data_IF_164119528600
#
_entry.id   IF_164119528600
#
_cell.length_a   1.000
_cell.length_b   1.000
_cell.length_c   1.000
_cell.angle_alpha   90.00
_cell.angle_beta   90.00
_cell.angle_gamma   90.00
#
_symmetry.space_group_name_H-M   'P 1'
#
loop_
_entity.id
_entity.type
_entity.pdbx_description
1 polymer ?
#
# COMPACT_ATOMS: atom_id res chain seq x y z
N UNK A 1 -48.77 -77.05 -11.65
CA UNK A 1 -48.82 -76.80 -12.96
C UNK A 1 -48.67 -75.39 -13.57
N UNK A 2 -47.91 -75.01 -14.57
CA UNK A 2 -47.74 -73.53 -14.61
C UNK A 2 -46.51 -72.42 -14.43
N UNK A 3 -45.45 -72.77 -14.40
CA UNK A 3 -44.31 -71.85 -13.84
C UNK A 3 -44.50 -70.29 -14.75
N UNK A 4 -44.30 -69.24 -13.67
CA UNK A 4 -44.35 -67.92 -14.66
C UNK A 4 -42.64 -67.81 -14.74
N UNK A 5 -41.77 -67.58 -15.78
CA UNK A 5 -40.37 -66.48 -16.01
C UNK A 5 -40.48 -65.47 -15.53
N UNK A 6 -40.03 -65.04 -14.79
CA UNK A 6 -39.56 -63.78 -14.08
C UNK A 6 -38.28 -63.03 -15.08
N UNK A 7 -38.54 -62.21 -16.02
CA UNK A 7 -37.14 -61.33 -16.87
C UNK A 7 -36.48 -60.65 -15.89
N UNK A 8 -35.71 -60.67 -15.55
CA UNK A 8 -34.69 -59.52 -15.03
C UNK A 8 -34.06 -58.61 -16.15
N UNK A 9 -34.74 -57.54 -15.88
CA UNK A 9 -34.02 -56.41 -16.70
C UNK A 9 -32.79 -55.76 -15.80
N UNK A 10 -31.75 -56.00 -16.63
CA UNK A 10 -30.28 -54.92 -15.92
C UNK A 10 -30.33 -53.83 -16.80
N UNK A 11 -30.71 -52.69 -15.64
CA UNK A 11 -30.20 -51.82 -15.93
C UNK A 11 -28.80 -51.54 -15.72
N UNK A 12 -27.78 -51.22 -16.47
CA UNK A 12 -26.37 -50.34 -16.57
C UNK A 12 -26.57 -49.18 -16.17
N UNK A 13 -25.80 -48.90 -15.03
CA UNK A 13 -25.36 -47.79 -14.61
C UNK A 13 -24.06 -47.19 -14.87
N UNK A 14 -23.95 -46.02 -15.76
CA UNK A 14 -22.91 -45.72 -16.40
C UNK A 14 -22.14 -44.74 -15.34
N UNK A 15 -20.81 -45.13 -14.17
CA UNK A 15 -20.10 -44.49 -13.84
C UNK A 15 -19.46 -43.24 -14.58
N UNK A 16 -20.07 -42.35 -14.34
CA UNK A 16 -18.63 -41.09 -15.19
C UNK A 16 -17.57 -40.96 -13.96
N UNK A 17 -16.67 -41.54 -14.33
CA UNK A 17 -15.22 -40.79 -13.40
C UNK A 17 -15.20 -39.48 -13.42
N UNK A 18 -15.31 -38.74 -12.60
CA UNK A 18 -14.79 -37.40 -12.85
C UNK A 18 -13.39 -37.32 -12.41
N UNK A 19 -12.26 -37.52 -13.25
CA UNK A 19 -10.84 -37.63 -12.82
C UNK A 19 -10.58 -35.83 -12.41
N UNK A 20 -10.71 -35.67 -11.21
CA UNK A 20 -10.25 -34.11 -10.36
C UNK A 20 -8.09 -34.63 -10.78
N UNK A 21 -7.99 -33.80 -11.59
CA UNK A 21 -6.35 -33.74 -11.69
C UNK A 21 -5.97 -32.90 -10.96
N UNK A 22 -5.27 -33.62 -9.02
CA UNK A 22 -4.75 -33.28 -8.46
C UNK A 22 -3.18 -32.40 -9.36
N UNK A 23 -2.77 -31.18 -9.33
CA UNK A 23 -1.66 -30.75 -9.49
C UNK A 23 -0.72 -31.03 -7.99
N UNK A 24 0.86 -32.06 -8.53
CA UNK A 24 1.15 -32.62 -8.07
C UNK A 24 2.10 -31.52 -7.03
N UNK A 25 2.81 -31.93 -5.81
CA UNK A 25 3.99 -31.13 -4.93
C UNK A 25 5.02 -30.25 -5.99
N UNK A 26 4.95 -31.17 -7.38
CA UNK A 26 6.08 -30.19 -8.27
C UNK A 26 5.25 -29.57 -8.72
N UNK A 27 4.40 -29.03 -9.16
CA UNK A 27 3.78 -28.56 -9.57
C UNK A 27 3.39 -26.77 -8.75
N UNK A 28 3.29 -26.93 -7.88
CA UNK A 28 3.29 -26.22 -6.68
C UNK A 28 4.91 -25.18 -6.24
N UNK A 29 5.70 -26.30 -6.10
CA UNK A 29 7.41 -25.80 -6.32
C UNK A 29 8.08 -25.03 -7.42
N UNK A 30 7.23 -25.43 -8.79
CA UNK A 30 7.56 -24.80 -9.75
C UNK A 30 6.98 -23.50 -10.01
N UNK A 31 5.54 -23.22 -9.48
CA UNK A 31 4.85 -22.13 -9.61
C UNK A 31 5.31 -21.13 -8.59
N UNK A 32 5.59 -21.52 -7.02
CA UNK A 32 6.81 -20.72 -5.85
C UNK A 32 8.39 -20.49 -6.95
N UNK A 33 8.81 -21.25 -7.29
CA UNK A 33 10.33 -20.78 -8.01
C UNK A 33 10.07 -19.79 -9.06
N UNK A 34 8.83 -20.17 -10.11
CA UNK A 34 8.67 -18.74 -11.50
C UNK A 34 7.90 -17.24 -10.93
N UNK A 35 7.38 -17.21 -9.53
CA UNK A 35 6.52 -16.19 -8.50
C UNK A 35 8.39 -15.49 -8.15
N UNK A 36 9.44 -16.76 -7.37
CA UNK A 36 10.14 -16.00 -7.22
C UNK A 36 11.38 -15.25 -8.19
N UNK A 37 11.38 -16.00 -8.91
CA UNK A 37 12.11 -15.70 -10.16
C UNK A 37 11.83 -13.87 -10.80
N UNK A 38 10.65 -14.29 -11.20
CA UNK A 38 9.75 -12.81 -11.25
C UNK A 38 9.85 -11.82 -10.34
N UNK A 39 10.12 -11.71 -9.45
CA UNK A 39 10.34 -10.72 -8.31
C UNK A 39 11.46 -10.55 -8.43
N UNK A 40 12.43 -11.07 -8.90
CA UNK A 40 13.86 -10.62 -8.87
C UNK A 40 14.38 -9.90 -10.16
N UNK A 41 13.62 -10.31 -11.22
CA UNK A 41 13.62 -9.56 -12.53
C UNK A 41 13.13 -8.23 -11.99
N UNK A 42 11.86 -8.04 -11.90
CA UNK A 42 11.13 -7.24 -11.39
C UNK A 42 11.56 -6.23 -10.46
N UNK A 43 12.26 -6.35 -9.48
CA UNK A 43 12.96 -5.25 -8.71
C UNK A 43 14.27 -4.69 -9.53
N UNK A 44 14.97 -4.90 -10.62
CA UNK A 44 16.10 -4.58 -11.09
C UNK A 44 15.91 -3.27 -11.93
N UNK A 45 14.55 -3.03 -12.64
CA UNK A 45 14.07 -2.07 -13.78
C UNK A 45 12.96 -1.51 -13.21
N UNK A 46 11.53 -1.77 -12.41
CA UNK A 46 10.96 -1.51 -12.04
C UNK A 46 10.85 -0.29 -10.93
N UNK A 47 9.87 0.93 -10.84
CA UNK A 47 10.15 1.93 -9.78
C UNK A 47 8.51 1.54 -9.37
N UNK A 48 8.21 1.77 -7.81
CA UNK A 48 6.98 2.10 -7.14
C UNK A 48 6.36 3.03 -7.65
N UNK A 49 5.10 3.73 -8.53
CA UNK A 49 5.00 4.61 -8.66
C UNK A 49 3.26 4.92 -7.59
N UNK A 50 2.71 4.29 -6.88
CA UNK A 50 1.88 4.05 -5.97
C UNK A 50 2.40 2.89 -5.20
N UNK A 51 1.97 2.92 -4.00
CA UNK A 51 1.80 1.73 -2.70
C UNK A 51 0.36 2.31 -1.69
N UNK A 52 0.14 1.30 -0.89
CA UNK A 52 -0.12 1.54 0.46
C UNK A 52 -0.27 0.18 0.80
N UNK A 53 0.03 0.47 2.33
CA UNK A 53 0.55 -0.45 3.07
C UNK A 53 -0.90 -1.65 3.18
N UNK A 54 -0.98 -2.98 2.81
CA UNK A 54 -2.11 -4.16 3.68
C UNK A 54 -2.41 -4.08 4.60
N UNK A 55 -3.47 -4.29 5.00
CA UNK A 55 -4.01 -4.60 6.63
C UNK A 55 -5.56 -5.55 5.94
N UNK A 56 -6.22 -6.11 7.13
CA UNK A 56 -7.11 -6.44 7.17
C UNK A 56 -8.51 -5.56 6.66
N UNK A 57 -9.27 -6.03 6.12
CA UNK A 57 -10.19 -5.46 4.82
C UNK A 57 -11.60 -6.07 5.83
N UNK A 58 -11.84 -6.97 7.04
CA UNK A 58 -13.34 -7.88 7.18
C UNK A 58 -12.76 -8.80 6.06
N UNK A 59 -14.46 -9.79 5.43
CA UNK A 59 -14.51 -10.77 4.72
C UNK A 59 -14.31 -10.22 3.25
N UNK A 60 -13.93 -11.21 2.68
CA UNK A 60 -14.27 -10.91 0.97
C UNK A 60 -15.44 -11.15 0.68
N UNK A 61 -16.14 -10.58 -0.67
CA UNK A 61 -17.55 -10.55 -1.30
C UNK A 61 -17.25 -11.28 -1.96
N UNK A 62 -18.16 -12.82 -2.56
CA UNK A 62 -18.20 -13.18 -3.52
C UNK A 62 -18.72 -12.27 -4.90
N UNK A 63 -18.24 -12.61 -5.82
CA UNK A 63 -18.97 -12.53 -7.44
C UNK A 63 -18.87 -10.47 -7.25
N UNK A 64 -17.72 -10.07 -6.68
CA UNK A 64 -17.48 -8.68 -6.36
C UNK A 64 -16.57 -8.34 -7.89
N UNK A 65 -17.10 -6.63 -8.40
CA UNK A 65 -16.22 -6.17 -9.06
C UNK A 65 -15.73 -4.72 -8.03
N UNK A 66 -14.36 -4.56 -8.24
CA UNK A 66 -13.78 -3.16 -7.13
C UNK A 66 -13.53 -2.38 -8.35
N UNK A 67 -13.41 -1.53 -8.51
CA UNK A 67 -12.91 -0.43 -9.31
C UNK A 67 -11.95 0.69 -8.77
N UNK A 68 -10.70 0.49 -8.32
CA UNK A 68 -9.60 1.10 -7.70
C UNK A 68 -9.37 2.47 -8.28
N UNK A 69 -9.44 3.68 -7.57
CA UNK A 69 -8.52 4.76 -8.17
C UNK A 69 -7.35 4.87 -6.98
N UNK A 70 -6.04 5.12 -8.09
CA UNK A 70 -4.83 5.13 -7.50
C UNK A 70 -4.14 6.86 -8.13
N UNK A 71 -3.27 7.61 -7.42
CA UNK A 71 -2.84 8.69 -8.54
C UNK A 71 -1.50 8.13 -8.58
N UNK A 72 -0.74 8.39 -9.33
CA UNK A 72 0.41 7.98 -9.89
C UNK A 72 1.46 8.74 -9.31
N UNK A 73 3.14 8.70 -9.08
CA UNK A 73 3.90 9.55 -8.66
C UNK A 73 5.08 10.21 -9.45
N UNK A 74 5.30 8.92 -10.51
CA UNK A 74 6.33 8.77 -11.23
C UNK A 74 5.90 8.00 -12.74
N UNK A 75 6.41 8.81 -13.73
CA UNK A 75 5.57 8.44 -15.09
C UNK A 75 7.13 6.80 -15.34
N UNK A 76 6.22 6.35 -16.33
CA UNK A 76 6.79 5.37 -17.18
C UNK A 76 6.21 4.33 -17.81
N UNK A 77 6.99 3.48 -18.81
CA UNK A 77 6.36 2.07 -19.59
C UNK A 77 5.75 1.13 -19.03
N UNK A 78 5.56 -0.05 -19.19
CA UNK A 78 5.13 -1.54 -18.82
C UNK A 78 5.06 -1.44 -17.57
N UNK A 79 3.81 -1.16 -17.23
CA UNK A 79 2.89 -0.97 -16.11
C UNK A 79 2.68 -2.71 -15.42
N UNK A 80 2.79 -2.77 -14.59
CA UNK A 80 2.31 -3.68 -13.42
C UNK A 80 1.77 -3.19 -12.04
N UNK A 81 0.91 -3.81 -11.97
CA UNK A 81 0.51 -3.99 -10.82
C UNK A 81 0.63 -5.21 -9.71
N UNK A 82 0.50 -5.08 -8.54
CA UNK A 82 0.77 -6.06 -7.33
C UNK A 82 -0.88 -6.54 -6.93
N UNK A 83 -1.52 -7.31 -6.58
CA UNK A 83 -2.57 -7.81 -5.71
C UNK A 83 -2.09 -9.03 -4.98
N UNK A 84 -2.55 -8.54 -3.66
CA UNK A 84 -2.01 -9.45 -2.58
C UNK A 84 -3.35 -10.27 -1.75
N UNK A 85 -2.55 -11.38 -1.75
CA UNK A 85 -3.67 -12.14 -0.55
C UNK A 85 -2.58 -11.84 0.85
N UNK A 86 -2.25 -11.41 1.57
CA UNK A 86 -1.55 -11.36 2.36
C UNK A 86 -2.15 -11.92 3.49
N UNK A 87 -3.19 -11.20 4.20
CA UNK A 87 -4.48 -11.35 5.15
C UNK A 87 -5.15 -12.68 5.20
N UNK A 88 -5.30 -13.33 3.22
CA UNK A 88 -6.35 -14.39 3.30
C UNK A 88 -5.69 -15.59 3.93
N UNK A 89 -6.39 -15.94 4.28
CA UNK A 89 -6.21 -17.63 4.94
C UNK A 89 -6.49 -18.88 3.99
N UNK A 90 -7.19 -18.64 2.84
CA UNK A 90 -7.04 -19.52 1.82
C UNK A 90 -6.72 -19.34 0.10
N UNK A 91 -6.25 -19.72 -0.43
CA UNK A 91 -6.06 -19.35 -2.26
C UNK A 91 -7.71 -18.06 -2.40
N UNK A 92 -7.12 -16.99 -3.42
CA UNK A 92 -8.41 -16.10 -3.79
C UNK A 92 -7.89 -16.09 -5.18
N UNK A 93 -8.75 -16.26 -6.10
CA UNK A 93 -9.06 -16.15 -7.37
C UNK A 93 -9.39 -14.57 -7.79
N UNK A 94 -8.15 -14.14 -8.87
CA UNK A 94 -9.02 -12.90 -9.73
C UNK A 94 -9.10 -13.08 -11.09
N UNK A 95 -10.26 -13.60 -11.66
CA UNK A 95 -10.91 -13.72 -13.07
C UNK A 95 -10.55 -13.21 -14.21
N UNK A 96 -10.63 -11.69 -13.48
CA UNK A 96 -10.55 -10.41 -14.37
C UNK A 96 -9.97 -9.69 -13.92
N UNK A 97 -8.84 -8.49 -14.65
CA UNK A 97 -8.39 -7.84 -13.85
C UNK A 97 -8.24 -6.50 -15.09
N UNK A 98 -8.39 -5.48 -14.95
CA UNK A 98 -8.01 -4.16 -16.12
C UNK A 98 -7.39 -3.04 -15.24
N UNK A 99 -6.58 -2.45 -16.10
CA UNK A 99 -6.08 -1.24 -15.91
C UNK A 99 -6.84 0.34 -17.20
N UNK A 100 -7.11 1.05 -16.59
CA UNK A 100 -7.37 2.29 -17.62
C UNK A 100 -7.03 3.80 -16.66
N UNK A 101 -7.35 4.84 -17.62
CA UNK A 101 -7.26 6.44 -17.02
C UNK A 101 -8.53 6.75 -16.66
N UNK A 102 -8.38 7.36 -15.64
CA UNK A 102 -9.78 7.80 -14.96
C UNK A 102 -10.15 9.21 -16.39
N UNK A 103 -11.55 9.01 -16.21
CA UNK A 103 -12.28 10.82 -17.00
C UNK A 103 -12.79 11.09 -15.85
N UNK A 104 -13.87 10.63 -15.25
CA UNK A 104 -14.60 11.16 -13.68
C UNK A 104 -15.07 10.44 -13.48
N UNK A 105 -15.29 10.56 -11.58
CA UNK A 105 -15.48 9.42 -11.13
C UNK A 105 -15.69 8.17 -11.61
N UNK A 106 -16.20 6.98 -11.22
CA UNK A 106 -16.18 5.59 -12.31
C UNK A 106 -16.19 5.49 -13.61
N UNK A 107 -15.70 6.51 -14.07
CA UNK A 107 -15.99 6.63 -15.77
C UNK A 107 -14.51 6.50 -16.13
N UNK A 108 -14.39 5.50 -17.39
CA UNK A 108 -12.27 5.48 -17.64
C UNK A 108 -12.81 6.86 -19.03
N UNK A 109 -11.27 7.27 -19.46
CA UNK A 109 -11.30 7.38 -20.94
C UNK A 109 -11.71 6.79 -21.81
N UNK A 110 -12.84 7.05 -22.52
CA UNK A 110 -12.67 5.75 -24.01
C UNK A 110 -12.00 5.20 -24.83
N UNK A 111 -11.58 3.89 -24.84
CA UNK A 111 -10.34 3.11 -25.14
C UNK A 111 -8.93 3.56 -24.44
N UNK A 112 -9.35 3.71 -22.96
CA UNK A 112 -8.18 3.23 -22.10
C UNK A 112 -8.10 2.02 -21.60
N UNK A 113 -9.06 1.62 -21.30
CA UNK A 113 -9.59 -0.25 -20.29
C UNK A 113 -8.93 -1.18 -20.83
N UNK A 114 -7.85 -1.95 -20.23
CA UNK A 114 -6.84 -2.39 -20.83
C UNK A 114 -6.76 -3.97 -19.70
N UNK A 115 -7.58 -4.95 -20.51
CA UNK A 115 -6.66 -6.19 -19.43
C UNK A 115 -5.23 -6.35 -19.32
N UNK A 116 -5.57 -7.21 -17.59
CA UNK A 116 -4.20 -7.73 -17.46
C UNK A 116 -3.87 -8.88 -17.12
N UNK A 117 -2.87 -9.08 -17.67
CA UNK A 117 -2.26 -10.87 -17.81
C UNK A 117 -1.55 -10.98 -16.31
N UNK A 118 -1.08 -12.35 -16.50
CA UNK A 118 -0.61 -12.81 -15.27
C UNK A 118 0.17 -14.07 -15.59
N UNK A 119 1.50 -14.24 -15.80
CA UNK A 119 2.41 -15.35 -16.89
C UNK A 119 1.72 -15.90 -17.87
N UNK A 120 0.91 -14.53 -18.80
CA UNK A 120 -0.09 -15.04 -20.07
C UNK A 120 -1.28 -14.99 -19.62
N UNK A 121 -1.86 -15.61 -18.57
CA UNK A 121 -3.26 -15.88 -18.52
C UNK A 121 -4.02 -14.90 -17.88
N UNK A 122 -5.27 -14.44 -18.29
CA UNK A 122 -6.34 -13.51 -17.48
C UNK A 122 -6.68 -13.13 -16.33
N UNK A 123 -6.34 -14.88 -15.64
CA UNK A 123 -6.76 -14.74 -14.40
C UNK A 123 -5.53 -15.38 -13.92
N UNK A 124 -5.61 -14.84 -12.59
CA UNK A 124 -4.90 -15.54 -11.04
C UNK A 124 -5.58 -15.54 -10.01
N UNK A 125 -5.08 -17.12 -9.59
CA UNK A 125 -5.33 -17.44 -7.84
C UNK A 125 -4.15 -17.37 -6.81
N UNK A 126 -3.94 -16.55 -6.24
CA UNK A 126 -3.34 -16.10 -4.94
C UNK A 126 -3.13 -17.14 -3.55
N UNK A 127 -1.98 -17.45 -3.59
CA UNK A 127 -2.22 -18.11 -2.08
C UNK A 127 -2.05 -17.67 -1.15
N UNK A 128 -2.79 -17.84 0.24
CA UNK A 128 -2.69 -17.38 1.41
C UNK A 128 -1.69 -17.14 1.93
N UNK A 129 -1.43 -15.48 1.70
CA UNK A 129 0.27 -15.07 2.90
C UNK A 129 0.66 -14.56 1.36
N UNK A 130 0.22 -14.40 0.17
CA UNK A 130 1.42 -14.47 -1.21
C UNK A 130 0.60 -13.32 -1.74
N UNK A 131 1.61 -12.68 -2.72
CA UNK A 131 1.40 -11.64 -3.62
C UNK A 131 1.76 -12.12 -5.05
N UNK A 132 0.79 -11.36 -6.11
CA UNK A 132 1.10 -11.99 -7.53
C UNK A 132 1.01 -10.54 -8.47
N UNK A 133 2.40 -10.77 -9.00
CA UNK A 133 2.06 -9.19 -10.06
C UNK A 133 1.87 -9.70 -11.15
N UNK A 134 1.27 -8.67 -11.78
CA UNK A 134 0.90 -8.40 -13.23
C UNK A 134 2.07 -8.86 -14.34
N UNK A 135 1.73 -9.51 -15.52
CA UNK A 135 2.81 -9.01 -16.59
C UNK A 135 2.71 -7.44 -17.35
N UNK A 136 3.65 -6.93 -17.70
CA UNK A 136 4.02 -5.68 -18.37
C UNK A 136 2.73 -5.33 -19.12
N UNK A 137 2.02 -4.20 -18.51
CA UNK A 137 1.03 -3.79 -19.65
C UNK A 137 2.07 -2.46 -20.42
N UNK A 138 2.17 -2.59 -21.39
CA UNK A 138 2.76 -1.93 -22.67
C UNK A 138 1.87 -0.67 -22.84
N UNK A 139 2.98 0.36 -22.96
CA UNK A 139 2.56 2.15 -23.18
C UNK A 139 2.73 2.76 -21.72
N UNK A 140 2.85 3.86 -22.30
CA UNK A 140 3.34 5.10 -20.70
C UNK A 140 2.13 5.41 -20.26
N UNK A 141 2.69 5.16 -18.99
CA UNK A 141 2.18 6.35 -17.99
C UNK A 141 2.29 7.52 -17.83
N UNK A 142 1.69 8.57 -17.15
CA UNK A 142 1.76 9.73 -17.01
C UNK A 142 2.36 9.97 -15.05
N UNK A 143 3.03 10.52 -14.70
CA UNK A 143 3.00 11.11 -13.63
C UNK A 143 1.71 11.97 -13.23
N UNK A 144 1.59 12.02 -11.97
CA UNK A 144 0.36 12.94 -11.29
C UNK A 144 -0.91 12.61 -12.46
N UNK A 145 -1.35 11.21 -12.42
CA UNK A 145 -2.62 10.61 -13.21
C UNK A 145 -3.02 9.76 -12.34
N UNK A 146 -4.48 10.10 -12.43
CA UNK A 146 -5.51 8.65 -11.32
C UNK A 146 -5.65 7.50 -12.59
N UNK A 147 -4.91 6.63 -12.26
CA UNK A 147 -5.09 5.56 -12.79
C UNK A 147 -5.98 4.91 -12.45
N UNK A 148 -6.85 3.83 -13.01
CA UNK A 148 -7.84 2.92 -12.38
C UNK A 148 -7.80 1.57 -12.22
N UNK A 149 -8.23 0.60 -11.44
CA UNK A 149 -7.61 -0.82 -11.80
C UNK A 149 -9.30 -1.20 -11.16
N UNK A 150 -9.38 -2.06 -12.25
CA UNK A 150 -10.85 -2.93 -11.57
C UNK A 150 -10.26 -4.32 -12.39
N UNK A 151 -10.92 -4.68 -10.87
CA UNK A 151 -10.72 -6.23 -10.52
C UNK A 151 -11.72 -7.49 -9.96
N UNK A 152 -12.16 -8.32 -11.08
CA UNK A 152 -12.91 -9.10 -10.24
C UNK A 152 -12.76 -10.15 -9.22
N UNK A 153 -13.65 -10.62 -8.13
CA UNK A 153 -13.66 -11.84 -7.35
C UNK A 153 -14.97 -13.07 -7.61
N UNK A 154 -14.56 -13.54 -8.20
CA UNK A 154 -15.79 -14.54 -8.19
C UNK A 154 -16.41 -15.47 -6.80
N UNK A 155 -15.63 -15.60 -6.34
CA UNK A 155 -15.52 -16.27 -5.03
C UNK A 155 -15.12 -15.59 -4.01
N UNK A 156 -15.94 -15.58 -2.38
CA UNK A 156 -15.54 -15.35 -1.30
C UNK A 156 -14.66 -16.06 -0.72
N UNK A 157 -13.37 -15.85 -0.73
CA UNK A 157 -11.86 -16.16 -0.42
C UNK A 157 -11.19 -15.65 1.15
N UNK A 158 -12.30 -15.77 2.00
CA UNK A 158 -11.98 -15.78 3.50
C UNK A 158 -12.10 -13.68 4.04
N UNK A 159 -10.63 -13.48 4.47
CA UNK A 159 -10.59 -12.60 4.70
C UNK A 159 -9.65 -12.00 4.05
N UNK A 160 -10.47 -10.45 3.46
CA UNK A 160 -10.05 -9.63 2.44
C UNK A 160 -8.70 -8.77 2.90
N UNK A 161 -7.96 -8.62 1.99
CA UNK A 161 -6.33 -7.85 2.53
C UNK A 161 -6.82 -6.95 1.60
N UNK A 162 -6.46 -5.61 2.10
CA UNK A 162 -6.22 -4.57 1.59
C UNK A 162 -6.02 -3.09 2.62
N UNK A 163 -6.57 -1.96 1.90
CA UNK A 163 -5.95 -0.30 2.88
C UNK A 163 -7.25 0.14 3.19
N UNK A 164 -7.95 0.72 4.42
CA UNK A 164 -8.98 1.36 5.06
C UNK A 164 -9.03 1.79 4.63
N UNK A 165 -8.15 3.10 4.49
CA UNK A 165 -7.99 4.60 4.59
C UNK A 165 -7.63 5.33 3.41
N UNK A 166 -7.86 5.17 1.94
CA UNK A 166 -7.73 5.22 0.62
C UNK A 166 -7.24 7.20 0.71
N UNK A 167 -8.30 7.71 0.94
CA UNK A 167 -8.67 9.13 1.13
C UNK A 167 -8.99 9.37 -0.32
N UNK A 168 -9.45 8.27 -0.76
CA UNK A 168 -9.59 8.44 -2.33
C UNK A 168 -11.00 7.30 -2.25
N UNK A 169 -12.30 7.93 -3.40
CA UNK A 169 -13.68 7.38 -3.47
C UNK A 169 -12.83 6.31 -4.69
N UNK A 170 -13.17 5.68 -3.99
CA UNK A 170 -13.33 4.09 -5.41
C UNK A 170 -14.83 3.82 -5.37
N UNK A 171 -14.97 2.12 -6.05
CA UNK A 171 -16.31 1.70 -6.18
C UNK A 171 -16.32 0.50 -6.03
N UNK A 172 -17.78 -0.26 -6.22
CA UNK A 172 -17.33 -1.57 -6.02
C UNK A 172 -19.00 -1.81 -6.66
N UNK A 173 -19.05 -2.63 -7.05
CA UNK A 173 -20.56 -3.51 -7.63
C UNK A 173 -20.85 -5.25 -7.97
N UNK A 174 -21.82 -5.80 -7.39
CA UNK A 174 -21.69 -6.83 -7.58
C UNK A 174 -21.85 -7.50 -8.95
N UNK A 175 -21.39 -9.10 -9.45
CA UNK A 175 -21.02 -9.28 -10.83
C UNK A 175 -19.88 -8.76 -11.77
N UNK A 176 -19.07 -8.99 -12.79
CA UNK A 176 -18.00 -8.97 -13.11
C UNK A 176 -18.59 -7.47 -14.51
N UNK A 177 -18.02 -6.40 -14.06
CA UNK A 177 -17.90 -5.51 -14.86
C UNK A 177 -16.51 -4.58 -14.98
N UNK A 178 -15.70 -5.63 -14.98
CA UNK A 178 -13.98 -5.04 -14.93
C UNK A 178 -13.46 -4.29 -16.57
N UNK A 179 -14.64 -4.64 -17.40
CA UNK A 179 -14.22 -4.80 -18.78
C UNK A 179 -14.85 -3.27 -18.93
N UNK A 180 -16.18 -3.04 -19.06
CA UNK A 180 -16.80 -1.69 -18.90
C UNK A 180 -15.94 -0.16 -18.51
N UNK A 181 -15.83 0.73 -19.57
CA UNK A 181 -15.63 2.00 -19.02
C UNK A 181 -16.68 2.77 -18.92
N UNK A 182 -17.92 2.21 -18.76
CA UNK A 182 -18.75 3.07 -18.56
C UNK A 182 -18.79 3.24 -16.66
N UNK A 183 -19.34 4.62 -15.83
CA UNK A 183 -20.06 4.37 -15.00
C UNK A 183 -21.14 3.56 -14.09
N UNK A 184 -21.74 3.18 -15.65
CA UNK A 184 -23.50 3.04 -15.00
C UNK A 184 -23.85 1.37 -13.91
N UNK A 185 -22.60 0.84 -14.18
CA UNK A 185 -22.96 -0.55 -13.28
C UNK A 185 -22.00 -0.84 -11.71
N UNK A 186 -21.48 0.78 -11.84
CA UNK A 186 -20.09 1.21 -10.37
C UNK A 186 -21.63 1.84 -9.24
N UNK A 187 -22.15 1.00 -8.69
CA UNK A 187 -23.14 2.07 -7.89
C UNK A 187 -23.10 2.24 -6.40
N UNK A 188 -21.96 1.39 -6.09
CA UNK A 188 -21.43 1.32 -4.38
C UNK A 188 -20.10 2.02 -4.56
N UNK A 189 -20.18 2.68 -3.44
CA UNK A 189 -18.59 3.48 -3.10
C UNK A 189 -17.90 3.06 -2.15
N UNK A 190 -16.29 2.91 -1.85
CA UNK A 190 -15.69 3.00 -0.93
C UNK A 190 -14.37 3.58 -0.46
N UNK A 191 -14.34 3.67 0.29
CA UNK A 191 -13.11 4.63 0.58
C UNK A 191 -11.38 3.86 1.18
N UNK A 192 -11.58 2.29 0.30
CA UNK A 192 -10.40 1.19 0.67
C UNK A 192 -9.92 1.30 -0.78
N UNK A 193 -8.90 0.11 -0.45
CA UNK A 193 -8.19 0.08 -1.85
C UNK A 193 -8.31 -1.65 -1.28
N UNK A 194 -8.89 -2.15 -1.97
CA UNK A 194 -9.09 -3.72 -2.13
C UNK A 194 -8.00 -4.38 -2.55
N UNK A 195 -7.37 -5.28 -2.32
CA UNK A 195 -6.31 -6.70 -2.99
C UNK A 195 -5.29 -5.74 -3.42
N UNK A 196 -5.61 -4.43 -4.03
CA UNK A 196 -4.44 -3.85 -5.04
C UNK A 196 -3.44 -3.11 -3.76
N UNK A 197 -2.10 -3.01 -3.63
CA UNK A 197 -1.36 -2.83 -2.63
C UNK A 197 -0.02 -2.04 -3.19
N UNK A 198 0.40 -2.18 -4.84
CA UNK A 198 1.65 -1.64 -5.61
C UNK A 198 1.38 -1.42 -6.89
N UNK A 199 1.45 -0.42 -7.52
CA UNK A 199 1.55 -0.32 -8.96
C UNK A 199 3.07 0.69 -9.13
N UNK A 200 3.44 -0.50 -9.97
CA UNK A 200 5.08 -0.19 -10.55
C UNK A 200 4.96 0.41 -11.89
N UNK A 201 5.98 1.21 -12.47
CA UNK A 201 6.04 1.48 -13.78
C UNK A 201 7.89 1.05 -14.66
N UNK A 202 8.17 1.26 -15.33
CA UNK A 202 9.94 1.30 -15.84
C UNK A 202 10.11 2.41 -16.28
N UNK A 203 10.29 3.52 -15.67
CA UNK A 203 11.04 5.10 -15.98
C UNK A 203 12.28 5.08 -16.53
N UNK A 204 13.14 6.25 -16.98
CA UNK A 204 14.21 6.56 -17.18
C UNK A 204 15.25 5.62 -16.47
N UNK A 205 16.20 5.02 -17.07
CA UNK A 205 17.32 4.58 -16.36
C UNK A 205 18.08 5.50 -15.06
N UNK A 206 18.08 4.97 -13.67
CA UNK A 206 18.44 5.60 -12.59
C UNK A 206 17.76 5.85 -11.82
N UNK A 207 16.33 6.33 -12.27
CA UNK A 207 15.21 6.43 -10.94
C UNK A 207 14.98 5.83 -10.17
N UNK A 208 14.88 6.03 -8.78
CA UNK A 208 14.27 5.50 -7.54
C UNK A 208 12.88 6.02 -6.89
N UNK A 209 12.96 5.64 -5.39
CA UNK A 209 11.70 6.06 -5.16
C UNK A 209 11.95 6.18 -3.58
N UNK A 210 11.41 6.83 -2.97
CA UNK A 210 11.11 6.53 -1.58
C UNK A 210 9.52 5.96 -1.44
N UNK A 211 9.91 5.60 -0.16
CA UNK A 211 8.75 5.03 0.65
C UNK A 211 8.60 5.23 1.85
N UNK A 212 7.23 5.95 2.03
CA UNK A 212 6.49 6.68 3.37
C UNK A 212 6.03 5.62 4.25
N UNK A 213 6.38 4.96 5.42
CA UNK A 213 6.68 4.73 6.16
C UNK A 213 6.26 5.31 7.56
N UNK A 214 5.01 5.34 7.91
CA UNK A 214 4.04 5.74 8.85
C UNK A 214 3.09 5.54 9.29
N UNK A 215 2.28 6.36 10.25
CA UNK A 215 0.44 6.32 10.83
C UNK A 215 -0.33 6.95 10.00
N UNK A 216 -0.94 7.53 10.75
CA UNK A 216 -2.07 7.86 9.82
C UNK A 216 -2.20 9.39 9.44
N UNK A 217 -0.73 9.91 10.16
CA UNK A 217 -0.12 11.54 9.16
C UNK A 217 0.02 11.05 7.69
N UNK A 218 0.60 10.10 7.61
CA UNK A 218 1.21 9.62 6.82
C UNK A 218 0.62 9.28 5.62
N UNK A 219 -0.74 8.34 6.29
CA UNK A 219 -1.78 8.02 5.92
C UNK A 219 -2.65 8.96 5.39
N UNK A 220 -2.66 10.00 5.89
CA UNK A 220 -3.48 11.38 5.34
C UNK A 220 -4.39 11.57 5.80
N UNK A 221 -4.69 10.98 7.19
CA UNK A 221 -6.09 11.43 8.12
C UNK A 221 -5.88 12.54 7.73
N UNK A 222 -6.97 13.46 7.87
CA UNK A 222 -7.74 14.80 8.01
C UNK A 222 -6.93 15.64 6.54
N UNK A 223 -6.84 14.95 5.80
CA UNK A 223 -6.47 15.44 4.14
C UNK A 223 -7.54 15.67 3.08
N UNK A 224 -7.67 16.61 2.41
CA UNK A 224 -9.10 16.51 1.59
C UNK A 224 -9.15 15.54 0.69
N UNK A 225 -10.36 14.27 0.86
CA UNK A 225 -10.10 13.52 -0.40
C UNK A 225 -10.34 13.67 -1.63
N UNK A 226 -9.99 12.55 -2.29
CA UNK A 226 -10.23 13.06 -3.63
C UNK A 226 -8.86 13.83 -4.65
N UNK A 227 -8.34 14.66 -3.64
CA UNK A 227 -7.19 15.37 -4.00
C UNK A 227 -6.11 15.32 -4.59
N UNK A 228 -5.50 14.19 -3.69
CA UNK A 228 -4.22 13.79 -3.25
C UNK A 228 -3.26 14.77 -2.81
N UNK A 229 -3.81 15.29 -1.38
CA UNK A 229 -3.20 16.69 -0.99
C UNK A 229 -2.59 15.51 0.49
N UNK A 230 -2.28 14.41 0.74
CA UNK A 230 -1.45 13.98 2.01
C UNK A 230 -0.26 14.41 1.41
N UNK A 231 0.78 14.45 2.91
CA UNK A 231 2.28 14.63 2.71
C UNK A 231 3.54 14.03 1.42
N UNK A 232 3.12 12.56 1.16
CA UNK A 232 3.60 12.01 0.46
C UNK A 232 3.10 12.50 -1.36
N UNK A 233 1.93 13.06 -1.43
CA UNK A 233 1.60 13.65 -2.71
C UNK A 233 2.01 14.84 -2.72
N UNK A 234 1.72 15.62 -1.48
CA UNK A 234 2.96 17.19 -2.20
C UNK A 234 4.60 16.72 -2.85
N UNK A 235 4.60 15.89 -1.94
CA UNK A 235 6.45 15.64 -2.03
C UNK A 235 6.89 15.07 -3.35
N UNK A 236 5.75 13.76 -4.04
CA UNK A 236 5.76 13.86 -5.63
C UNK A 236 5.81 14.86 -6.30
N UNK A 237 4.98 15.60 -6.31
CA UNK A 237 4.87 16.77 -7.35
C UNK A 237 6.42 17.52 -7.02
N UNK A 238 6.67 17.68 -5.86
CA UNK A 238 7.97 18.52 -5.78
C UNK A 238 9.17 17.61 -7.17
N UNK A 239 9.34 16.48 -6.48
CA UNK A 239 10.06 15.11 -6.76
C UNK A 239 9.81 15.51 -8.52
N UNK A 240 9.20 15.32 -9.03
CA UNK A 240 9.12 15.65 -10.70
C UNK A 240 9.39 16.96 -11.17
N UNK A 241 9.45 18.05 -10.24
CA UNK A 241 9.80 19.03 -10.56
C UNK A 241 11.66 19.16 -10.44
N UNK A 242 12.19 19.04 -9.42
CA UNK A 242 13.20 18.29 -8.69
C UNK A 242 14.22 17.83 -10.36
N UNK A 243 15.95 17.97 -9.70
CA UNK A 243 16.77 17.60 -10.94
C UNK A 243 17.07 16.32 -9.94
N UNK A 244 16.53 15.86 -8.98
CA UNK A 244 16.87 14.27 -8.12
C UNK A 244 16.44 12.97 -8.52
N UNK A 245 17.15 12.07 -8.68
CA UNK A 245 16.90 10.66 -9.08
C UNK A 245 15.89 9.97 -8.81
N UNK A 246 15.27 10.45 -7.49
CA UNK A 246 14.52 10.02 -6.82
C UNK A 246 13.30 10.84 -7.86
N UNK A 247 11.82 9.75 -7.73
CA UNK A 247 10.91 10.62 -8.88
C UNK A 247 9.66 9.28 -7.86
N UNK A 248 9.44 8.61 -7.61
CA UNK A 248 8.60 7.54 -7.27
C UNK A 248 8.49 7.93 -5.90
N UNK A 249 7.00 7.81 -5.44
CA UNK A 249 6.71 7.98 -3.84
C UNK A 249 5.72 6.91 -3.91
N UNK A 250 6.11 5.81 -2.74
CA UNK A 250 4.88 4.70 -2.35
C UNK A 250 4.39 5.76 -0.59
N UNK A 251 3.30 5.85 -0.26
CA UNK A 251 2.22 5.70 1.33
C UNK A 251 2.20 4.69 1.69
N UNK A 252 2.87 4.47 2.44
CA UNK A 252 3.13 3.04 3.61
C UNK A 252 2.58 3.28 4.89
N UNK A 253 1.71 4.33 4.85
CA UNK A 253 1.14 4.74 6.22
C UNK A 253 -0.18 3.82 6.33
N UNK A 254 -0.44 4.18 7.68
CA UNK A 254 -1.49 2.73 8.12
C UNK A 254 -2.38 4.09 9.47
N UNK A 255 -3.47 4.31 9.54
CA UNK A 255 -3.97 4.74 10.77
C UNK A 255 -3.62 4.60 11.97
N UNK A 256 -3.37 4.79 12.98
CA UNK A 256 -3.48 4.46 14.06
C UNK A 256 -1.69 3.31 14.24
N UNK A 257 -1.44 3.13 13.42
CA UNK A 257 0.00 2.32 13.74
C UNK A 257 1.04 2.54 14.26
N UNK A 258 1.90 1.35 14.75
CA UNK A 258 2.55 1.62 15.81
C UNK A 258 3.98 0.71 15.22
N UNK A 259 5.35 1.77 16.04
CA UNK A 259 6.46 1.09 15.47
C UNK A 259 6.88 -0.03 16.20
N UNK A 260 6.20 -0.16 17.26
CA UNK A 260 6.90 -1.90 18.36
C UNK A 260 5.51 -2.55 18.07
N UNK A 261 4.42 -2.40 18.21
CA UNK A 261 3.13 -3.43 18.73
C UNK A 261 2.17 -3.75 17.25
N UNK A 262 1.84 -4.73 17.24
CA UNK A 262 0.65 -4.90 16.15
C UNK A 262 -0.93 -4.28 16.82
N UNK A 263 -2.04 -4.24 15.97
CA UNK A 263 -2.82 -3.47 16.66
C UNK A 263 -3.63 -3.02 15.28
N UNK A 264 -3.42 -1.41 15.20
CA UNK A 264 -4.30 -1.15 13.67
C UNK A 264 -3.23 -1.08 12.57
N UNK A 265 -2.99 -2.34 12.43
CA UNK A 265 -2.35 -3.11 11.19
C UNK A 265 -1.27 -4.12 11.95
N UNK A 266 0.03 -4.42 11.42
CA UNK A 266 0.58 -4.75 11.53
C UNK A 266 2.04 -3.66 12.03
N UNK A 267 2.51 -4.05 12.92
CA UNK A 267 3.47 -3.26 13.48
C UNK A 267 4.75 -2.74 12.20
N UNK A 268 5.17 -1.50 12.39
CA UNK A 268 6.21 -0.96 11.83
C UNK A 268 7.27 -2.12 11.53
N UNK A 269 7.75 -2.48 12.32
CA UNK A 269 8.71 -3.42 12.32
C UNK A 269 8.41 -4.87 11.71
N UNK A 270 7.49 -5.28 12.40
CA UNK A 270 6.54 -6.66 11.59
C UNK A 270 6.18 -6.45 9.96
N UNK A 271 5.88 -5.16 9.57
CA UNK A 271 5.39 -4.78 8.27
C UNK A 271 6.51 -4.31 7.07
N UNK A 272 7.69 -3.76 8.12
CA UNK A 272 9.17 -3.28 7.22
C UNK A 272 9.26 -4.02 5.88
N UNK A 273 9.32 -5.37 5.99
CA UNK A 273 9.87 -6.07 4.77
C UNK A 273 8.63 -6.14 3.16
N UNK A 274 7.46 -6.58 3.66
CA UNK A 274 6.28 -6.67 3.22
C UNK A 274 6.11 -5.27 2.56
N UNK A 275 5.68 -3.94 2.92
CA UNK A 275 5.51 -2.99 2.54
C UNK A 275 6.67 -1.54 1.95
N UNK A 276 7.86 -1.56 2.76
CA UNK A 276 8.61 -0.99 2.21
C UNK A 276 10.15 -1.59 1.63
N UNK A 277 10.65 -2.28 2.07
CA UNK A 277 12.02 -2.98 1.60
C UNK A 277 11.75 -4.44 0.43
N UNK A 278 10.73 -4.59 0.03
CA UNK A 278 10.41 -5.14 -1.20
C UNK A 278 9.43 -4.47 -2.55
N UNK A 279 9.40 -3.48 -2.53
CA UNK A 279 9.27 -2.42 -3.30
C UNK A 279 9.99 -1.98 -4.16
N UNK A 280 9.35 -2.21 -5.50
CA UNK A 280 10.12 -1.76 -6.82
C UNK A 280 10.94 -0.24 -6.66
N UNK A 281 12.14 -0.68 -6.99
CA UNK A 281 12.87 0.72 -7.32
C UNK A 281 13.39 1.26 -5.87
N UNK A 282 13.14 1.14 -4.52
CA UNK A 282 13.06 1.67 -3.53
C UNK A 282 14.70 2.21 -3.11
N UNK A 283 14.67 3.42 -3.13
CA UNK A 283 16.35 3.79 -2.44
C UNK A 283 16.61 4.28 -0.98
N UNK A 284 14.99 4.70 -0.61
CA UNK A 284 14.90 5.80 0.72
C UNK A 284 14.14 5.16 1.44
N UNK A 285 13.63 4.91 2.74
CA UNK A 285 13.04 4.76 3.57
C UNK A 285 12.45 6.56 4.34
N UNK A 286 11.54 6.81 4.41
CA UNK A 286 11.23 7.88 5.18
C UNK A 286 10.22 7.45 6.41
N UNK A 287 10.41 7.32 7.33
CA UNK A 287 10.21 6.80 8.76
C UNK A 287 9.87 8.00 9.42
N UNK A 288 8.39 7.95 9.90
CA UNK A 288 7.76 8.97 9.84
C UNK A 288 6.62 8.38 11.25
N UNK A 289 7.32 7.80 12.10
CA UNK A 289 6.48 7.16 12.98
C UNK A 289 6.21 7.16 14.54
N UNK A 290 5.39 6.53 15.55
CA UNK A 290 5.81 6.74 17.20
C UNK A 290 5.04 7.46 18.36
N UNK A 291 4.00 8.57 17.31
CA UNK A 291 3.19 8.82 17.87
C UNK A 291 1.78 7.90 19.02
N UNK A 292 1.52 7.25 17.90
CA UNK A 292 0.72 6.44 18.52
C UNK A 292 1.41 5.30 20.05
N UNK A 293 2.87 4.94 19.69
CA UNK A 293 3.58 4.22 20.81
C UNK A 293 3.15 4.88 21.87
N UNK A 294 3.90 6.38 21.85
CA UNK A 294 3.64 7.48 23.22
C UNK A 294 2.58 7.51 23.68
N UNK A 295 1.44 8.01 23.00
CA UNK A 295 -0.03 8.19 23.61
C UNK A 295 -0.89 6.67 23.75
N UNK A 296 -0.52 5.50 23.71
CA UNK A 296 -0.97 4.62 23.84
C UNK A 296 -0.76 4.06 25.32
N UNK A 297 -0.13 4.99 26.52
CA UNK A 297 -0.26 5.04 27.71
C UNK A 297 0.32 3.58 28.22
N UNK A 298 0.88 2.58 27.10
CA UNK A 298 0.79 0.83 27.46
C UNK A 298 2.69 0.91 27.94
N UNK A 299 2.92 1.83 28.32
CA UNK A 299 4.58 2.44 29.34
C UNK A 299 5.51 2.23 28.05
N UNK A 300 5.59 2.37 26.93
CA UNK A 300 6.63 2.39 26.17
C UNK A 300 7.54 3.63 26.38
N UNK A 301 8.78 3.15 26.63
CA UNK A 301 9.79 4.53 27.09
C UNK A 301 10.08 5.15 25.71
N UNK A 302 11.05 6.22 25.86
CA UNK A 302 12.09 6.77 24.27
C UNK A 302 13.04 5.40 24.13
N UNK A 303 13.63 4.61 25.05
CA UNK A 303 14.43 4.21 24.47
C UNK A 303 14.26 2.73 23.71
N UNK A 304 12.64 2.22 24.16
CA UNK A 304 11.74 1.21 23.44
C UNK A 304 11.52 1.87 22.00
N UNK A 305 11.24 2.93 21.88
CA UNK A 305 10.80 3.66 20.47
C UNK A 305 12.21 3.65 19.61
N UNK A 306 13.36 4.03 20.27
CA UNK A 306 14.74 4.28 19.51
C UNK A 306 15.23 2.91 19.44
N UNK A 307 15.27 2.18 20.07
CA UNK A 307 15.54 0.50 19.95
C UNK A 307 14.49 -0.22 18.65
N UNK A 308 13.16 0.09 18.51
CA UNK A 308 12.74 0.21 17.72
C UNK A 308 13.09 0.99 15.78
N UNK A 309 13.21 2.08 16.18
CA UNK A 309 13.93 2.79 15.21
C UNK A 309 15.46 2.46 14.80
N UNK A 310 16.39 1.61 15.60
CA UNK A 310 17.65 1.09 15.09
C UNK A 310 17.35 -0.15 14.41
N UNK A 311 16.30 -0.99 14.71
CA UNK A 311 16.19 -2.12 14.13
C UNK A 311 15.66 -1.82 12.35
N UNK A 312 14.88 -0.33 12.25
CA UNK A 312 13.99 -0.57 10.84
C UNK A 312 15.36 0.04 10.11
N UNK A 313 16.54 1.27 10.92
CA UNK A 313 17.73 1.31 10.54
C UNK A 313 18.83 0.70 10.28
N UNK A 314 18.76 -0.73 10.96
CA UNK A 314 19.62 -1.69 10.49
C UNK A 314 19.44 -2.39 9.39
N UNK A 315 18.11 -2.95 9.44
CA UNK A 315 17.31 -3.66 8.14
C UNK A 315 17.22 -3.07 6.98
N UNK A 316 17.18 -1.39 6.92
CA UNK A 316 17.37 -0.95 5.54
C UNK A 316 18.79 -0.75 5.11
N UNK A 317 19.60 -0.66 5.97
CA UNK A 317 21.18 -0.48 5.68
C UNK A 317 21.77 -1.86 5.06
N UNK A 318 21.17 -2.62 6.15
CA UNK A 318 21.70 -4.34 5.24
C UNK A 318 20.64 -4.50 3.80
N UNK A 319 20.16 -3.97 3.45
CA UNK A 319 19.71 -4.12 1.46
C UNK A 319 20.02 -2.72 1.01
N UNK A 320 21.13 -2.19 1.48
CA UNK A 320 21.42 -0.97 0.72
C UNK A 320 20.50 0.47 0.54
N UNK A 321 19.33 0.29 1.41
CA UNK A 321 18.51 1.41 1.57
C UNK A 321 19.00 2.56 2.86
N UNK A 322 18.62 3.83 2.25
CA UNK A 322 18.90 4.69 3.64
C UNK A 322 17.09 5.15 4.11
N UNK A 323 17.91 5.53 5.21
CA UNK A 323 16.97 5.78 5.89
C UNK A 323 16.66 7.58 6.63
N UNK A 324 15.83 8.31 5.96
CA UNK A 324 15.47 9.62 6.52
C UNK A 324 14.08 9.25 7.67
N UNK A 325 15.02 10.15 8.91
CA UNK A 325 14.26 10.13 9.78
C UNK A 325 13.09 11.25 10.01
N UNK A 326 11.85 11.45 10.42
CA UNK A 326 11.36 12.26 10.71
C UNK A 326 10.73 12.52 12.23
N UNK A 327 10.88 14.18 12.74
CA UNK A 327 10.26 14.23 14.37
C UNK A 327 8.87 13.60 14.52
N UNK A 328 8.64 13.26 15.77
CA UNK A 328 7.19 13.34 16.20
C UNK A 328 6.57 14.61 16.18
N UNK A 329 5.53 14.88 15.71
CA UNK A 329 4.96 16.09 15.58
C UNK A 329 4.30 17.02 16.57
N UNK A 330 4.01 17.40 17.43
CA UNK A 330 3.44 18.43 19.00
C UNK A 330 1.78 17.30 18.96
N UNK A 331 1.42 17.24 20.16
CA UNK A 331 -0.19 16.87 19.66
C UNK A 331 -0.84 17.14 21.14
N UNK A 332 -0.51 18.16 21.88
CA UNK A 332 -1.23 18.69 23.09
C UNK A 332 -2.54 19.29 22.72
N UNK A 333 -3.48 18.57 23.06
CA UNK A 333 -4.84 19.21 23.34
C UNK A 333 -5.38 17.92 22.12
N UNK A 334 -4.51 16.89 22.11
CA UNK A 334 -5.26 15.61 21.64
C UNK A 334 -5.85 14.63 23.23
N UNK A 335 -7.04 14.10 23.43
CA UNK A 335 -7.22 13.45 24.60
C UNK A 335 -6.23 12.27 25.33
N UNK A 336 -5.25 12.36 24.39
CA UNK A 336 -4.28 10.91 25.15
C UNK A 336 -2.98 11.59 25.61
N UNK A 337 -3.20 13.20 25.41
CA UNK A 337 -1.57 13.84 25.02
C UNK A 337 -1.78 14.00 27.10
N UNK A 338 -0.55 13.66 28.02
CA UNK A 338 0.02 13.98 29.01
C UNK A 338 1.46 14.32 28.65
N UNK A 339 2.04 15.17 29.97
CA UNK A 339 3.44 15.56 30.28
C UNK A 339 4.44 14.17 30.37
N UNK A 340 3.66 13.22 30.47
CA UNK A 340 4.64 11.88 30.85
C UNK A 340 5.41 11.12 28.96
N UNK A 341 4.25 10.94 27.93
CA UNK A 341 4.11 11.16 27.15
C UNK A 341 5.15 12.43 26.05
N UNK A 342 5.08 13.30 26.74
CA UNK A 342 5.26 14.56 25.69
C UNK A 342 7.27 14.21 26.30
N UNK A 343 7.09 14.24 27.69
CA UNK A 343 8.71 13.68 27.86
C UNK A 343 9.74 12.95 26.88
N UNK A 344 9.02 11.49 26.71
CA UNK A 344 8.78 10.45 25.77
C UNK A 344 8.84 11.08 24.23
N UNK A 345 8.49 11.75 24.07
CA UNK A 345 8.47 12.44 22.26
C UNK A 345 9.75 13.21 22.27
N UNK A 346 10.02 14.47 22.99
CA UNK A 346 11.33 14.99 23.32
C UNK A 346 12.41 14.55 23.47
N UNK A 347 12.26 13.30 23.97
CA UNK A 347 13.67 12.46 24.36
C UNK A 347 13.91 11.37 22.59
N UNK A 348 12.54 11.22 22.16
CA UNK A 348 12.94 10.46 20.56
C UNK A 348 13.15 11.50 19.83
N UNK A 349 12.43 12.50 19.75
CA UNK A 349 13.03 13.83 18.58
C UNK A 349 14.58 14.17 18.87
N UNK A 350 14.82 14.07 20.46
CA UNK A 350 16.31 14.42 20.10
C UNK A 350 17.58 13.52 20.14
N UNK A 351 16.71 11.97 19.62
CA UNK A 351 17.81 11.18 19.24
C UNK A 351 17.80 11.15 17.53
N UNK A 352 16.28 11.18 17.07
CA UNK A 352 16.45 11.61 15.50
C UNK A 352 16.94 13.09 15.04
N UNK A 353 16.89 13.88 15.74
CA UNK A 353 18.24 15.06 15.29
C UNK A 353 19.07 14.58 15.82
N UNK A 354 19.91 14.41 16.23
CA UNK A 354 21.56 14.50 16.91
C UNK A 354 21.86 13.06 17.24
N UNK A 355 21.55 11.79 16.48
CA UNK A 355 22.16 10.51 16.95
C UNK A 355 23.43 10.50 15.86
N UNK A 356 22.91 10.46 14.77
CA UNK A 356 23.65 10.72 13.39
C UNK A 356 23.54 9.38 13.11
N UNK A 357 22.75 8.35 13.38
CA UNK A 357 22.09 6.92 12.74
C UNK A 357 21.22 6.93 12.00
N UNK A 358 20.52 8.03 11.38
CA UNK A 358 19.57 8.15 10.37
C UNK A 358 20.90 8.87 9.28
N UNK A 359 20.35 8.91 7.85
CA UNK A 359 21.06 9.25 6.96
C UNK A 359 20.60 10.47 6.69
N UNK A 360 19.52 11.25 7.01
CA UNK A 360 19.05 12.72 7.12
C UNK A 360 17.94 12.29 8.07
N UNK A 361 17.55 13.69 8.27
CA UNK A 361 16.47 14.33 9.03
C UNK A 361 15.78 15.52 8.62
N UNK A 362 14.51 14.78 8.72
CA UNK A 362 13.25 16.51 8.67
C UNK A 362 12.70 16.27 9.90
N UNK A 363 12.94 18.09 9.99
CA UNK A 363 12.40 18.46 11.93
C UNK A 363 10.77 18.38 11.39
N UNK A 364 10.12 17.59 11.34
CA UNK A 364 8.22 17.95 10.92
C UNK A 364 8.02 18.07 12.92
N UNK A 365 8.72 18.27 13.46
CA UNK A 365 7.93 18.92 14.84
C UNK A 365 8.15 20.66 14.62
N UNK A 366 9.25 21.19 14.51
CA UNK A 366 10.04 22.22 14.23
C UNK A 366 8.90 22.87 12.91
N UNK A 367 8.90 22.05 12.36
CA UNK A 367 7.95 22.75 11.06
C UNK A 367 5.76 23.24 11.63
N UNK A 368 5.52 21.96 12.35
CA UNK A 368 4.14 21.65 12.31
C UNK A 368 4.07 22.56 13.83
N UNK A 369 4.57 22.90 14.81
CA UNK A 369 4.78 23.66 16.28
C UNK A 369 4.34 24.79 16.33
N UNK A 370 3.55 25.42 17.00
CA UNK A 370 3.44 26.30 17.29
C UNK A 370 4.63 26.90 17.96
N UNK A 371 4.82 28.62 17.56
CA UNK A 371 5.98 29.35 18.13
C UNK A 371 5.68 29.60 20.07
N UNK A 372 4.64 29.85 19.95
CA UNK A 372 4.55 30.22 21.63
C UNK A 372 3.82 29.14 22.53
N UNK A 373 3.89 27.91 21.65
CA UNK A 373 3.76 26.87 22.32
C UNK A 373 4.06 25.48 22.27
N UNK A 374 5.14 24.86 22.58
CA UNK A 374 5.81 24.21 21.32
C UNK A 374 5.10 22.60 21.67
N UNK A 375 4.55 22.43 22.34
CA UNK A 375 4.08 20.96 22.32
C UNK A 375 2.64 21.00 22.08
N UNK A 376 1.94 22.26 21.24
CA UNK A 376 0.95 22.52 20.42
C UNK A 376 0.81 22.30 19.33
N UNK A 377 0.74 21.70 18.16
CA UNK A 377 0.66 22.35 17.07
C UNK A 377 -0.05 23.91 16.26
N UNK A 378 0.45 24.84 15.46
CA UNK A 378 0.45 25.46 15.19
C UNK A 378 -0.91 25.90 14.72
N UNK A 379 -2.20 26.44 14.73
CA UNK A 379 -3.80 26.56 14.78
C UNK A 379 -3.90 26.52 12.92
N UNK A 380 -3.06 26.87 12.30
CA UNK A 380 -2.84 27.25 10.39
C UNK A 380 -2.66 26.04 10.27
N UNK A 381 -2.33 25.02 10.63
CA UNK A 381 -1.61 23.51 10.62
C UNK A 381 -2.58 22.99 10.73
N UNK A 382 -3.50 22.99 12.05
CA UNK A 382 -4.05 21.88 12.92
C UNK A 382 -5.29 21.99 11.65
N UNK A 383 -5.70 20.30 11.79
CA UNK A 383 -7.20 19.77 11.67
C UNK A 383 -8.67 20.56 12.52
N UNK A 384 -7.60 20.62 13.22
CA UNK A 384 -8.71 20.72 14.60
C UNK A 384 -8.99 19.82 15.78
N UNK A 385 -8.34 18.40 15.84
CA UNK A 385 -8.41 17.51 16.61
C UNK A 385 -6.57 17.59 17.59
N UNK A 386 -5.89 18.47 16.84
CA UNK A 386 -4.47 18.57 18.05
C UNK A 386 -3.59 17.78 17.61
N UNK A 387 -3.69 16.64 16.93
CA UNK A 387 -2.49 15.96 16.05
C UNK A 387 -2.39 15.59 14.93
N UNK A 388 -3.80 15.90 13.81
CA UNK A 388 -3.43 15.81 12.37
C UNK A 388 -3.57 17.11 11.94
N UNK A 389 -1.97 17.13 10.57
CA UNK A 389 -2.36 18.27 9.75
C UNK A 389 -3.15 18.53 9.14
N UNK A 390 -3.90 19.94 8.54
CA UNK A 390 -4.64 20.09 7.42
C UNK A 390 -3.60 19.58 6.61
N UNK A 391 -4.55 20.06 4.90
CA UNK A 391 -3.86 20.09 3.71
C UNK A 391 -2.54 21.15 4.31
N UNK A 392 -2.70 22.17 4.41
CA UNK A 392 -1.24 23.32 4.62
C UNK A 392 -0.35 22.76 5.95
N UNK A 393 -0.56 21.81 6.84
CA UNK A 393 0.06 21.37 7.58
C UNK A 393 0.46 20.34 6.61
N UNK A 394 0.18 19.54 5.69
CA UNK A 394 0.59 18.21 4.92
C UNK A 394 1.72 18.86 3.63
N UNK A 395 1.28 20.11 3.52
CA UNK A 395 1.85 20.98 2.43
C UNK A 395 3.27 21.62 3.12
N UNK A 396 3.39 22.25 4.12
CA UNK A 396 4.52 22.55 5.04
C UNK A 396 5.23 21.17 5.48
N UNK A 397 4.75 20.27 5.71
CA UNK A 397 5.99 18.96 6.00
C UNK A 397 6.64 18.30 4.65
N UNK A 398 5.93 18.48 3.61
CA UNK A 398 6.74 17.84 2.29
C UNK A 398 7.72 19.26 2.04
N UNK A 399 7.21 20.71 2.05
CA UNK A 399 7.93 21.69 1.58
C UNK A 399 9.56 21.47 2.64
N UNK A 400 9.23 20.92 3.66
CA UNK A 400 10.55 20.94 4.65
C UNK A 400 11.40 19.76 4.52
N UNK A 401 11.05 18.81 3.54
CA UNK A 401 11.98 17.70 2.66
C UNK A 401 12.62 18.06 2.85
N UNK A 402 14.01 18.10 2.47
CA UNK A 402 15.51 17.96 1.35
C UNK A 402 15.30 17.17 0.30
N UNK A 403 14.82 17.62 -0.57
CA UNK A 403 15.01 16.50 -1.79
C UNK A 403 16.55 15.54 -2.16
N UNK A 404 17.24 16.51 -1.67
CA UNK A 404 18.76 15.39 -2.05
C UNK A 404 19.00 14.64 -1.06
N UNK A 405 18.73 14.81 0.13
CA UNK A 405 18.62 14.03 1.61
C UNK A 405 17.87 12.53 1.04
N UNK A 406 17.06 12.53 -0.17
CA UNK A 406 16.38 11.18 -0.55
C UNK A 406 17.39 10.50 -1.39
N UNK A 407 18.02 10.63 -2.01
CA UNK A 407 19.09 10.10 -2.90
C UNK A 407 20.28 9.81 -2.41
N UNK A 408 20.36 8.46 -1.98
CA UNK A 408 21.38 7.98 -1.51
C UNK A 408 22.46 6.89 -2.12
N UNK A 409 22.10 7.29 -3.37
CA UNK A 409 23.37 6.21 -3.90
C UNK A 409 24.13 7.21 -4.14
N UNK A 410 25.24 6.42 -2.80
CA UNK A 410 26.79 6.42 -2.74
C UNK A 410 27.75 6.10 -3.83
#
# INVERSE_FOLDING_TARGET
MTARRARLRRTAALLLLVAAVQAGPAHAQTQAKAVNDQKDVIAQKDVITWGASADHLGDGVADRSYRLIVHTSVAGGDLRIRLSNAFGDRPLTFDDVYAGVQQAGAALVPGSNRRLTFGGAGSVTIPAGAVAYSDPLSGRLPAASNLVVSIHTPDAAGPATGHGMAMQTSYATQGDHTGEESATAWTDTTGSWYYLDAVSVRPSAGTGAVVALGDSITDGWASTSDVNRRWPDYLARRLQRSGTAVKGVADEGISGNKVLADGAGQSALNRLQRDVLSQPGVRTVFLFEGVNDIKAHSGVTAQDLIAGYRQIIDRAHAVGKCVVGATVGPFEGWPEWDAAGEAVRQEVNQFIRSSGELDAVTDFDHILRSPYDQERMLPFFDSGDHIHPNDKGMAAMADAVDLKSLDCAK
#
